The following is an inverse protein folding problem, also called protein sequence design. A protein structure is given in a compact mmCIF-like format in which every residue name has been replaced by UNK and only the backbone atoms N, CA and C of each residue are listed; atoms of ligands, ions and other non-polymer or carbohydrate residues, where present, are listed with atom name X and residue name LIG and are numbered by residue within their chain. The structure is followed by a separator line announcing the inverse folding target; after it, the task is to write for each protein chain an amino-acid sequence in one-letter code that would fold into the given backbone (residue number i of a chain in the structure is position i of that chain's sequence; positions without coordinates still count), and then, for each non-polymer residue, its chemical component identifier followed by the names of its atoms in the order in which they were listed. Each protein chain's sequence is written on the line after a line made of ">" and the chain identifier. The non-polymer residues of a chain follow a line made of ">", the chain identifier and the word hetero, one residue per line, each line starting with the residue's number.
data_IF_006427683641
#
_entry.id   IF_006427683641
#
_cell.length_a   1.000
_cell.length_b   1.000
_cell.length_c   1.000
_cell.angle_alpha   90.00
_cell.angle_beta   90.00
_cell.angle_gamma   90.00
#
_symmetry.space_group_name_H-M   'P 1'
#
loop_
_entity.id
_entity.type
_entity.pdbx_description
1 polymer ?
#
# COMPACT_ATOMS: atom_id res chain seq x y z
N UNK A 1 17.59 -7.42 -1.18
CA UNK A 1 17.77 -6.78 0.23
C UNK A 1 17.42 -7.68 1.78
N UNK A 2 17.28 -8.89 1.66
CA UNK A 2 17.41 -9.63 2.36
C UNK A 2 15.65 -9.48 3.18
N UNK A 3 14.52 -8.72 2.83
CA UNK A 3 13.56 -8.76 3.75
C UNK A 3 12.29 -9.55 3.02
N UNK A 4 11.21 -9.33 3.93
CA UNK A 4 10.42 -10.62 3.49
C UNK A 4 8.84 -9.82 3.07
N UNK A 5 9.13 -9.49 1.92
CA UNK A 5 7.29 -8.58 1.17
C UNK A 5 6.64 -9.69 1.32
N UNK A 6 5.32 -8.92 1.16
CA UNK A 6 3.86 -9.40 0.48
C UNK A 6 3.27 -8.35 0.16
N UNK A 7 3.13 -9.05 -1.38
CA UNK A 7 2.48 -7.99 -2.31
C UNK A 7 1.46 -8.63 -2.42
N UNK A 8 0.06 -7.33 -1.99
CA UNK A 8 -1.01 -7.52 -2.14
C UNK A 8 -1.95 -6.32 -3.09
N UNK A 9 -3.18 -6.44 -3.35
CA UNK A 9 -3.97 -5.80 -4.22
C UNK A 9 -4.65 -4.76 -3.14
N UNK A 10 -5.54 -4.97 -2.01
CA UNK A 10 -5.70 -4.33 -0.89
C UNK A 10 -5.00 -4.24 0.29
N UNK A 11 -4.98 -5.80 0.60
CA UNK A 11 -4.53 -5.89 2.49
C UNK A 11 -4.85 -7.56 2.16
N UNK A 12 -4.90 -8.07 3.27
CA UNK A 12 -4.94 -9.35 4.27
C UNK A 12 -5.94 -9.16 5.28
N UNK A 13 -6.53 -10.21 5.58
CA UNK A 13 -7.20 -10.04 7.08
C UNK A 13 -5.61 -10.30 7.85
N UNK A 14 -5.61 -10.02 8.85
CA UNK A 14 -4.52 -10.10 9.75
C UNK A 14 -4.64 -11.27 10.65
N UNK A 15 -5.69 -11.70 11.18
CA UNK A 15 -6.13 -12.74 11.92
C UNK A 15 -5.87 -14.04 11.21
N UNK A 16 -5.59 -14.40 9.59
CA UNK A 16 -5.81 -14.89 8.99
C UNK A 16 -3.74 -15.19 8.57
N UNK A 17 -3.42 -17.11 8.55
CA UNK A 17 -2.34 -16.96 7.98
C UNK A 17 -2.22 -17.32 6.55
N UNK A 18 -1.47 -16.66 5.95
CA UNK A 18 -1.57 -15.89 4.19
C UNK A 18 -2.19 -17.28 3.17
N UNK A 19 -1.78 -18.42 3.18
CA UNK A 19 -2.87 -19.05 2.90
C UNK A 19 -4.13 -19.51 3.37
N UNK A 20 -4.69 -18.82 3.98
CA UNK A 20 -6.33 -18.73 4.18
C UNK A 20 -6.92 -17.43 3.68
N UNK A 21 -6.29 -16.87 3.28
CA UNK A 21 -7.12 -15.59 2.92
C UNK A 21 -8.03 -15.76 2.29
N UNK A 22 -9.08 -14.82 1.86
CA UNK A 22 -10.11 -14.90 0.80
C UNK A 22 -10.34 -14.22 -0.56
N UNK A 23 -10.67 -14.30 -1.33
CA UNK A 23 -10.35 -13.41 -2.42
C UNK A 23 -10.91 -12.02 -1.89
N UNK A 24 -11.88 -11.96 -1.31
CA UNK A 24 -12.54 -10.53 -1.45
C UNK A 24 -11.69 -9.91 -0.16
N UNK A 25 -11.05 -10.22 0.67
CA UNK A 25 -10.06 -9.65 1.49
C UNK A 25 -9.16 -9.03 0.52
N UNK A 26 -8.91 -9.77 -0.26
CA UNK A 26 -7.33 -9.04 -1.09
C UNK A 26 -7.45 -8.42 -2.01
N UNK A 27 -8.45 -8.24 -2.56
CA UNK A 27 -9.40 -7.29 -3.40
C UNK A 27 -9.69 -6.07 -2.95
N UNK A 28 -10.33 -6.27 -1.48
CA UNK A 28 -11.31 -5.18 -1.04
C UNK A 28 -11.18 -4.89 0.11
N UNK A 29 -10.11 -5.29 1.40
CA UNK A 29 -10.00 -4.67 2.45
C UNK A 29 -9.27 -3.22 3.00
N UNK A 30 -9.80 -2.64 3.52
CA UNK A 30 -9.26 -0.91 3.81
C UNK A 30 -8.95 -1.22 5.28
N UNK A 31 -9.48 0.01 6.22
CA UNK A 31 -9.24 -0.17 7.39
C UNK A 31 -8.89 -1.17 8.71
N UNK A 32 -9.60 -2.35 8.34
CA UNK A 32 -9.46 -3.94 8.59
C UNK A 32 -8.29 -4.17 8.22
N UNK A 33 -6.94 -3.56 7.40
CA UNK A 33 -5.70 -3.90 6.87
C UNK A 33 -4.94 -2.75 7.35
N UNK A 34 -5.02 -2.02 7.17
CA UNK A 34 -4.09 -0.79 7.01
C UNK A 34 -3.79 -0.05 8.61
N UNK A 35 -5.11 -0.32 8.94
CA UNK A 35 -5.04 0.25 10.78
C UNK A 35 -4.62 -0.88 12.13
N UNK A 36 -4.29 -2.30 11.32
CA UNK A 36 -3.80 -3.14 12.04
C UNK A 36 -2.16 -3.60 12.27
N UNK A 37 -1.78 -3.92 13.41
CA UNK A 37 -0.96 -4.59 13.33
C UNK A 37 0.05 -5.21 12.20
N UNK A 38 -0.48 -6.85 11.97
CA UNK A 38 -0.14 -7.69 10.88
C UNK A 38 0.91 -8.48 12.04
N UNK A 39 1.67 -9.33 11.06
CA UNK A 39 2.87 -9.85 11.53
C UNK A 39 3.88 -9.05 11.40
N UNK A 40 4.58 -8.75 12.21
CA UNK A 40 5.93 -7.27 12.10
C UNK A 40 6.81 -8.19 11.34
N UNK A 41 7.32 -9.65 11.12
CA UNK A 41 7.99 -9.86 10.02
C UNK A 41 7.99 -9.74 8.84
N UNK A 42 7.45 -9.14 8.29
CA UNK A 42 7.01 -8.91 6.98
C UNK A 42 6.90 -7.70 6.16
N UNK A 43 7.00 -6.78 5.55
CA UNK A 43 6.67 -5.83 5.02
C UNK A 43 5.46 -5.86 3.69
N UNK A 44 3.85 -5.63 4.50
CA UNK A 44 3.17 -5.32 2.96
C UNK A 44 3.16 -4.35 2.00
N UNK A 45 3.02 -4.72 1.16
CA UNK A 45 3.11 -3.53 -0.46
C UNK A 45 1.81 -4.09 -1.18
N UNK A 46 0.75 -2.74 -0.35
CA UNK A 46 -0.64 -2.76 -0.57
C UNK A 46 -1.20 -1.25 -2.11
N UNK A 47 -2.00 -1.81 -2.44
CA UNK A 47 -3.29 -0.54 -2.53
C UNK A 47 -4.24 -0.40 -2.74
N UNK A 48 -5.14 -0.31 -3.85
CA UNK A 48 -6.78 -0.46 -3.66
C UNK A 48 -7.13 0.88 -2.73
N UNK A 49 -6.47 1.17 -1.53
CA UNK A 49 -6.87 2.56 -0.90
C UNK A 49 -5.79 3.98 -0.91
N UNK A 50 -6.20 4.69 -1.73
CA UNK A 50 -5.11 6.07 -1.85
C UNK A 50 -4.33 6.27 -1.30
N UNK A 51 -3.37 6.71 -1.51
CA UNK A 51 -2.27 7.48 -0.38
C UNK A 51 -2.93 8.95 0.04
N UNK A 52 -3.80 9.44 -0.37
CA UNK A 52 -3.91 10.92 -0.27
C UNK A 52 -5.07 10.58 0.73
N UNK A 53 -5.46 9.30 1.01
CA UNK A 53 -6.47 8.95 2.46
C UNK A 53 -5.70 8.56 3.56
N UNK A 54 -4.23 8.18 3.30
CA UNK A 54 -3.39 7.54 4.45
C UNK A 54 -2.33 8.47 4.78
N UNK A 55 -1.63 9.64 4.06
CA UNK A 55 -1.24 10.35 4.56
C UNK A 55 -1.67 11.89 4.92
N UNK A 56 -1.05 12.04 6.42
CA UNK A 56 -1.36 13.40 7.17
C UNK A 56 -1.33 14.50 6.33
N UNK A 57 -1.11 14.46 5.45
CA UNK A 57 -0.52 15.89 4.38
C UNK A 57 -1.20 15.89 3.05
N UNK A 58 -2.24 14.66 3.32
CA UNK A 58 -3.43 14.25 1.99
C UNK A 58 -2.34 14.08 0.42
N UNK A 59 -1.21 13.75 0.38
CA UNK A 59 -0.09 13.68 -0.75
C UNK A 59 -0.29 11.73 -1.46
N UNK A 60 0.01 12.23 -2.66
CA UNK A 60 -0.23 10.85 -3.49
C UNK A 60 0.65 10.55 -3.53
N UNK A 61 1.38 10.91 -2.45
CA UNK A 61 2.97 10.00 -2.66
C UNK A 61 3.08 8.67 -1.64
N UNK A 62 4.24 8.05 -1.65
CA UNK A 62 3.78 6.32 -1.24
C UNK A 62 3.89 6.57 0.35
N UNK A 63 2.97 6.08 0.73
CA UNK A 63 2.59 5.82 2.48
C UNK A 63 3.20 4.98 2.77
N UNK A 64 4.42 5.30 3.78
CA UNK A 64 4.63 4.37 4.97
C UNK A 64 3.78 4.51 6.41
N UNK A 65 3.74 3.14 7.01
CA UNK A 65 3.32 2.60 7.85
C UNK A 65 4.60 3.41 9.33
N UNK A 66 4.30 4.39 10.08
CA UNK A 66 4.92 5.12 10.69
C UNK A 66 4.60 4.54 12.33
N UNK A 67 3.77 3.55 11.88
CA UNK A 67 3.27 3.13 13.71
C UNK A 67 4.00 1.69 14.33
N UNK A 68 3.78 0.48 13.25
CA UNK A 68 4.29 -0.68 13.15
C UNK A 68 5.67 -0.70 12.20
N UNK A 69 5.63 0.21 10.99
CA UNK A 69 6.89 0.52 10.11
C UNK A 69 6.85 -1.33 9.29
N UNK A 70 5.31 -1.87 9.21
CA UNK A 70 5.06 -2.56 7.80
C UNK A 70 4.54 -2.88 7.21
N UNK A 71 3.98 -1.92 6.88
CA UNK A 71 3.56 -1.11 5.39
C UNK A 71 3.63 -0.18 4.78
N UNK A 72 3.52 -0.38 3.71
CA UNK A 72 3.86 0.37 2.86
C UNK A 72 2.68 0.71 1.48
N UNK A 73 1.65 1.73 1.17
CA UNK A 73 0.54 1.91 0.43
C UNK A 73 2.00 2.92 -1.17
N UNK A 74 1.25 2.28 -2.10
CA UNK A 74 1.49 3.00 -3.23
C UNK A 74 0.32 3.41 -4.34
N UNK A 75 -0.53 3.24 -4.41
CA UNK A 75 -1.86 3.46 -4.74
C UNK A 75 -1.57 5.06 -4.49
N UNK A 76 -1.57 5.76 -5.65
CA UNK A 76 -1.38 7.31 -5.83
C UNK A 76 -2.71 7.92 -6.69
N UNK A 77 -3.58 7.17 -6.24
CA UNK A 77 -4.72 7.35 -6.52
C UNK A 77 -5.48 7.81 -8.56
N UNK A 78 -4.19 7.66 -9.05
CA UNK A 78 -4.51 7.97 -11.11
C UNK A 78 -5.71 7.29 -11.21
N UNK A 79 -5.99 6.33 -11.30
CA UNK A 79 -7.04 5.79 -11.95
C UNK A 79 -9.11 6.38 -11.67
N UNK A 80 -8.71 6.85 -10.50
CA UNK A 80 -10.17 7.46 -9.63
C UNK A 80 -10.35 9.36 -9.66
N UNK A 81 -8.81 9.85 -10.19
CA UNK A 81 -9.12 11.11 -9.27
C UNK A 81 -8.90 12.38 -11.05
N UNK A 82 -9.55 13.09 -10.29
CA UNK A 82 -9.09 14.44 -11.51
C UNK A 82 -7.59 14.62 -11.64
N UNK A 83 -7.10 14.06 -10.30
CA UNK A 83 -5.64 14.04 -10.20
C UNK A 83 -5.11 13.31 -9.17
N UNK A 84 -3.65 12.94 -9.52
CA UNK A 84 -3.30 11.59 -8.75
C UNK A 84 -1.79 11.26 -9.49
N UNK A 85 -1.76 10.41 -9.15
CA UNK A 85 -0.10 9.73 -9.51
C UNK A 85 -0.01 8.18 -9.68
N UNK A 86 1.02 7.77 -10.63
CA UNK A 86 1.54 6.44 -10.47
C UNK A 86 2.77 6.32 -9.46
N UNK A 87 2.55 5.64 -8.79
CA UNK A 87 3.89 5.26 -7.67
C UNK A 87 4.46 3.79 -7.73
N UNK A 88 5.79 4.04 -8.23
CA UNK A 88 6.79 2.90 -8.35
C UNK A 88 7.85 2.92 -6.81
N UNK A 89 7.79 1.68 -6.15
CA UNK A 89 8.97 1.39 -5.22
C UNK A 89 10.13 0.19 -5.83
N UNK A 90 10.90 0.98 -5.89
CA UNK A 90 12.03 -0.42 -6.29
C UNK A 90 12.15 -0.98 -4.56
N UNK A 91 12.47 -2.33 -4.93
CA UNK A 91 12.19 -2.71 -3.40
C UNK A 91 13.91 -3.55 -3.58
N UNK A 92 14.79 -3.31 -4.28
CA UNK A 92 16.28 -3.74 -4.19
C UNK A 92 16.82 -2.17 -3.18
N UNK A 93 17.17 -1.38 -4.11
CA UNK A 93 17.43 -0.04 -3.72
C UNK A 93 16.51 0.89 -2.77
N UNK A 94 15.48 0.93 -2.62
CA UNK A 94 14.30 1.70 -1.84
C UNK A 94 13.89 2.71 -3.11
N UNK A 95 14.21 3.04 -4.55
CA UNK A 95 14.26 4.32 -5.08
C UNK A 95 12.91 4.21 -5.90
N UNK A 96 12.25 5.37 -5.32
CA UNK A 96 11.02 6.06 -5.86
C UNK A 96 10.33 6.28 -7.10
N UNK A 97 9.74 6.12 -7.98
CA UNK A 97 9.51 6.34 -9.55
C UNK A 97 8.27 7.15 -9.29
N UNK A 98 8.30 8.34 -9.93
CA UNK A 98 6.59 9.04 -9.72
C UNK A 98 6.33 9.83 -11.21
N UNK A 99 5.10 8.89 -12.01
CA UNK A 99 4.15 9.67 -12.85
C UNK A 99 3.27 10.52 -12.52
N UNK A 100 3.00 11.62 -12.44
CA UNK A 100 2.36 12.42 -11.98
C UNK A 100 1.20 12.35 -13.44
N UNK A 101 -0.25 12.40 -12.95
CA UNK A 101 -0.99 12.77 -14.47
C UNK A 101 -1.10 14.87 -14.56
N UNK A 102 -0.26 14.69 -15.69
CA UNK A 102 -0.62 16.14 -16.67
C UNK A 102 -1.80 16.16 -16.71
N UNK A 103 -2.25 17.29 -15.98
CA UNK A 103 -3.43 18.27 -16.70
C UNK A 103 -2.77 18.64 -18.18
N UNK A 104 -4.18 17.78 -19.24
CA UNK A 104 -3.74 18.26 -20.29
C UNK A 104 -4.91 19.71 -20.70
#
# INVERSE_FOLDING_TARGET
>A
NEQNYVLVHAGIDVRKPLNQQVENDLLWIREKFYLQRGDLTKIYIFGHTPTVLLNDDFSFDIWFDTINHNKIGIDGGLACGTVGQLNCLCLNDGKITVIQKNSI
#
